data_IF_499385224042
#
_entry.id   IF_499385224042
#
_cell.length_a   1.000
_cell.length_b   1.000
_cell.length_c   1.000
_cell.angle_alpha   90.00
_cell.angle_beta   90.00
_cell.angle_gamma   90.00
#
_symmetry.space_group_name_H-M   'P 1'
#
loop_
_entity.id
_entity.type
_entity.pdbx_description
1 polymer ?
#
# COMPACT_ATOMS: atom_id res chain seq x y z
N UNK A 1 -17.13 7.40 14.08
CA UNK A 1 -17.63 6.29 12.94
C UNK A 1 -16.68 6.12 11.89
N UNK A 2 -15.75 5.61 11.81
CA UNK A 2 -14.36 5.23 10.83
C UNK A 2 -15.10 4.81 9.29
N UNK A 3 -14.81 5.55 8.53
CA UNK A 3 -15.54 5.50 7.04
C UNK A 3 -14.83 4.43 6.36
N UNK A 4 -15.40 4.09 5.52
CA UNK A 4 -15.20 2.75 4.59
C UNK A 4 -13.76 2.99 3.78
N UNK A 5 -13.77 4.59 3.38
CA UNK A 5 -12.40 5.22 2.92
C UNK A 5 -11.10 4.75 4.02
N UNK A 6 -11.26 5.20 5.31
CA UNK A 6 -10.38 5.01 6.59
C UNK A 6 -9.97 3.99 6.75
N UNK A 7 -10.90 3.21 6.45
CA UNK A 7 -10.57 1.61 7.36
C UNK A 7 -9.69 0.85 6.00
N UNK A 8 -10.16 1.34 4.38
CA UNK A 8 -9.42 0.93 3.59
C UNK A 8 -7.63 1.35 3.73
N UNK A 9 -7.69 2.36 4.01
CA UNK A 9 -6.29 2.71 3.86
C UNK A 9 -5.53 2.67 5.35
N UNK A 10 -5.96 2.23 6.03
CA UNK A 10 -5.84 1.28 7.51
C UNK A 10 -5.37 -0.20 7.00
N UNK A 11 -6.04 -0.52 6.23
CA UNK A 11 -5.84 -2.41 5.77
C UNK A 11 -4.35 -1.92 5.04
N UNK A 12 -4.02 -1.34 4.82
CA UNK A 12 -3.52 -1.37 3.49
C UNK A 12 -2.21 -0.53 3.88
N UNK A 13 -2.37 0.07 5.43
CA UNK A 13 -0.76 0.41 5.92
C UNK A 13 -0.67 -0.87 6.87
N UNK A 14 -1.51 -1.71 7.55
CA UNK A 14 -1.26 -2.87 8.31
C UNK A 14 -0.68 -3.99 7.45
N UNK A 15 -1.13 -3.70 6.29
CA UNK A 15 -0.67 -4.95 5.62
C UNK A 15 1.10 -4.94 4.64
N UNK A 16 0.90 -3.52 4.25
CA UNK A 16 2.34 -2.69 4.11
C UNK A 16 2.51 -1.56 4.43
N UNK A 17 3.68 -2.03 5.77
CA UNK A 17 3.96 -0.93 6.71
C UNK A 17 4.97 0.07 5.76
N UNK A 18 5.19 1.03 6.39
CA UNK A 18 6.01 2.09 5.24
C UNK A 18 7.65 1.54 4.76
N UNK A 19 8.46 1.00 5.75
CA UNK A 19 9.66 0.49 5.17
C UNK A 19 9.39 -0.59 3.47
N UNK A 20 8.75 -1.66 4.09
CA UNK A 20 8.20 -2.78 3.19
C UNK A 20 7.53 -1.93 1.85
N UNK A 21 6.75 -0.85 2.22
CA UNK A 21 5.92 -0.53 0.93
C UNK A 21 7.74 0.20 -0.04
N UNK A 22 8.64 1.28 0.84
CA UNK A 22 9.70 1.55 -0.13
C UNK A 22 10.37 0.48 -0.58
N UNK A 23 10.50 -0.89 -0.14
CA UNK A 23 11.43 -1.76 -0.33
C UNK A 23 10.85 -2.30 -2.14
N UNK A 24 9.33 -1.92 -1.78
CA UNK A 24 8.72 -2.84 -3.10
C UNK A 24 8.33 -1.80 -3.92
N UNK A 25 8.63 -0.68 -3.91
CA UNK A 25 8.36 0.29 -4.79
C UNK A 25 10.04 0.48 -5.81
N UNK A 26 10.91 0.54 -4.91
CA UNK A 26 12.68 -0.29 -5.47
C UNK A 26 12.16 -0.88 -6.27
N UNK A 27 11.70 -1.84 -5.57
CA UNK A 27 11.87 -3.29 -6.98
C UNK A 27 11.01 -3.29 -8.25
N UNK A 28 9.89 -2.75 -8.03
CA UNK A 28 9.19 -2.53 -8.78
C UNK A 28 10.22 -1.74 -9.59
N UNK A 29 10.19 -0.30 -9.28
CA UNK A 29 10.82 0.30 -10.53
C UNK A 29 12.25 -0.65 -11.16
N UNK A 30 12.67 -1.31 -10.60
CA UNK A 30 13.92 -2.11 -10.73
C UNK A 30 13.25 -3.47 -12.08
N UNK A 31 12.15 -3.27 -11.97
CA UNK A 31 10.98 -4.76 -12.64
C UNK A 31 11.78 -6.27 -12.27
N UNK A 32 11.94 -5.96 -10.37
CA UNK A 32 12.43 -7.30 -10.03
C UNK A 32 11.02 -7.82 -9.21
N UNK A 33 10.05 -7.17 -9.24
CA UNK A 33 8.42 -8.14 -8.87
C UNK A 33 7.99 -6.95 -10.07
N UNK A 34 6.35 -7.53 -10.05
CA UNK A 34 5.26 -6.84 -10.92
C UNK A 34 4.43 -6.65 -9.99
N UNK A 35 2.93 -6.01 -10.33
CA UNK A 35 2.08 -5.36 -9.52
C UNK A 35 1.63 -6.86 -9.25
N UNK A 36 1.71 -7.89 -10.14
CA UNK A 36 0.70 -9.16 -9.67
C UNK A 36 1.66 -9.97 -8.69
N UNK A 37 2.82 -9.87 -8.46
CA UNK A 37 3.73 -10.49 -7.26
C UNK A 37 3.77 -9.58 -6.08
N UNK A 38 3.80 -8.28 -5.94
CA UNK A 38 3.15 -7.60 -4.69
C UNK A 38 1.62 -8.35 -4.21
N UNK A 39 0.89 -8.10 -5.31
CA UNK A 39 -0.33 -8.30 -4.49
C UNK A 39 -0.71 -9.85 -4.05
N UNK A 40 -0.07 -10.62 -4.86
CA UNK A 40 0.12 -11.85 -4.20
C UNK A 40 1.13 -11.84 -2.79
N UNK A 41 2.72 -11.35 -2.68
CA UNK A 41 2.68 -11.11 -1.43
C UNK A 41 2.02 -10.71 -0.46
N UNK A 42 1.75 -9.46 -0.83
CA UNK A 42 0.60 -8.91 0.07
C UNK A 42 -0.57 -9.55 0.82
N UNK A 43 -0.93 -10.40 -0.07
CA UNK A 43 -2.22 -10.78 -0.12
C UNK A 43 -3.39 -9.94 -0.37
N UNK A 44 -3.97 -9.10 -1.32
CA UNK A 44 -4.39 -8.39 -1.87
C UNK A 44 -5.19 -8.65 -3.05
N UNK A 45 -5.76 -7.68 -3.72
CA UNK A 45 -6.01 -7.59 -5.05
C UNK A 45 -5.23 -6.71 -5.71
N UNK A 46 -4.99 -7.22 -6.51
CA UNK A 46 -3.89 -6.26 -7.80
C UNK A 46 -4.61 -5.12 -8.03
N UNK A 47 -5.68 -4.85 -8.49
CA UNK A 47 -6.24 -3.31 -8.22
C UNK A 47 -5.86 -2.74 -7.26
N UNK A 48 -5.87 -3.02 -5.83
CA UNK A 48 -4.92 -2.07 -4.95
C UNK A 48 -3.30 -1.78 -4.63
N UNK A 49 -2.85 -2.52 -5.79
CA UNK A 49 -1.53 -2.14 -5.55
C UNK A 49 -1.06 -1.47 -6.10
N UNK A 50 -1.33 -0.62 -6.85
CA UNK A 50 -1.08 0.82 -7.28
C UNK A 50 -1.70 2.13 -5.95
N UNK A 51 -2.15 1.85 -5.20
CA UNK A 51 -2.52 2.76 -4.41
C UNK A 51 -1.81 2.55 -2.82
N UNK A 52 -0.84 1.72 -2.94
CA UNK A 52 0.25 1.75 -2.15
C UNK A 52 1.42 2.59 -2.16
N UNK A 53 1.40 3.02 -3.98
CA UNK A 53 2.37 3.68 -4.74
C UNK A 53 1.86 5.41 -4.66
N UNK A 54 0.72 5.87 -4.22
CA UNK A 54 -0.12 6.98 -4.49
C UNK A 54 0.54 8.05 -3.84
N UNK A 55 0.80 9.49 -4.45
CA UNK A 55 1.89 10.88 -3.84
C UNK A 55 0.84 11.10 -2.03
N UNK A 56 -0.53 10.35 -2.20
CA UNK A 56 -1.88 10.75 -1.27
C UNK A 56 -1.41 9.26 -0.16
N UNK A 57 -0.92 8.37 -0.02
CA UNK A 57 -1.13 7.39 0.75
C UNK A 57 -0.35 7.65 2.10
N UNK A 58 0.95 8.40 2.04
CA UNK A 58 1.10 8.81 3.71
C UNK A 58 0.55 9.80 4.26
N UNK A 59 -0.33 11.01 3.15
CA UNK A 59 -1.14 11.58 3.48
C UNK A 59 -2.61 11.02 4.34
N UNK A 60 -3.07 10.06 3.45
CA UNK A 60 -4.12 9.47 3.75
C UNK A 60 -4.22 8.74 5.27
N UNK A 61 -2.92 7.82 5.71
CA UNK A 61 -2.86 7.27 6.39
C UNK A 61 -2.35 7.92 7.62
N UNK A 62 -1.77 9.05 7.43
CA UNK A 62 -0.84 10.07 9.15
C UNK A 62 -2.42 10.73 8.98
N UNK A 63 -3.41 10.81 8.35
CA UNK A 63 -4.41 11.61 8.70
C UNK A 63 -5.53 10.41 9.43
N UNK A 64 -5.62 9.80 9.40
CA UNK A 64 -6.09 8.19 10.30
C UNK A 64 -5.34 7.83 11.54
N UNK A 65 -4.04 7.24 11.17
CA UNK A 65 -2.65 7.50 12.77
C UNK A 65 -2.41 8.55 13.28
N UNK A 66 -2.82 8.96 14.01
CA UNK A 66 -2.48 10.20 15.11
C UNK A 66 -1.77 9.89 16.17
#
# INVERSE_FOLDING_TARGET
MLSEVDAFWMSLAVLCPEARRLEMKESLEKNEIDNYGIALELKIPEQYVPRLFEERYLRNVNRIIK
#
